data_IF_081773016139
#
_entry.id   IF_081773016139
#
_cell.length_a   1.000
_cell.length_b   1.000
_cell.length_c   1.000
_cell.angle_alpha   90.00
_cell.angle_beta   90.00
_cell.angle_gamma   90.00
#
_symmetry.space_group_name_H-M   'P 1'
#
loop_
_entity.id
_entity.type
_entity.pdbx_description
1 polymer ?
#
# COMPACT_ATOMS: atom_id res chain seq x y z
N UNK A 1 4.24 6.99 -4.07
CA UNK A 1 4.19 5.49 -4.57
C UNK A 1 3.26 5.82 -5.89
N UNK A 2 3.66 5.06 -7.28
CA UNK A 2 3.48 5.44 -8.42
C UNK A 2 2.58 4.03 -8.87
N UNK A 3 2.25 4.49 -10.24
CA UNK A 3 1.37 2.81 -10.74
C UNK A 3 2.88 1.90 -10.84
N UNK A 4 2.77 0.92 -10.91
CA UNK A 4 3.75 -0.40 -11.16
C UNK A 4 4.55 -0.34 -9.91
N UNK A 5 4.93 0.10 -8.61
CA UNK A 5 5.86 0.34 -7.87
C UNK A 5 5.51 -1.51 -6.90
N UNK A 6 6.33 -2.02 -6.46
CA UNK A 6 6.14 -3.03 -5.67
C UNK A 6 5.97 -2.74 -4.52
N UNK A 7 5.06 -2.65 -3.37
CA UNK A 7 5.14 -1.88 -1.83
C UNK A 7 4.11 -3.20 -1.35
N UNK A 8 4.81 -3.40 -0.14
CA UNK A 8 4.57 -3.97 1.36
C UNK A 8 3.85 -3.04 2.13
N UNK A 9 2.70 -3.68 2.22
CA UNK A 9 1.23 -3.45 2.92
C UNK A 9 1.25 -4.04 4.44
N UNK A 10 0.66 -3.33 5.29
CA UNK A 10 0.20 -3.69 6.70
C UNK A 10 -1.25 -3.58 6.60
N UNK A 11 -2.48 -4.68 7.64
CA UNK A 11 -3.09 -4.14 8.41
C UNK A 11 -3.60 -3.01 9.11
N UNK A 12 -4.74 -2.42 8.80
CA UNK A 12 -5.08 -2.02 9.62
C UNK A 12 -6.22 -1.15 10.06
N UNK A 13 -6.86 -0.13 10.89
CA UNK A 13 -8.06 0.24 11.12
C UNK A 13 -8.70 0.48 9.88
N UNK A 14 -10.23 0.65 9.86
CA UNK A 14 -10.88 0.39 8.57
C UNK A 14 -11.15 1.99 8.15
N UNK A 15 -10.50 1.96 7.20
CA UNK A 15 -9.79 3.75 6.55
C UNK A 15 -11.45 3.75 5.69
N UNK A 16 -11.52 3.03 4.97
CA UNK A 16 -13.04 3.62 4.34
C UNK A 16 -14.11 2.28 4.51
N UNK A 17 -15.39 2.43 3.57
CA UNK A 17 -15.66 0.63 3.68
C UNK A 17 -15.28 -0.03 3.26
N UNK A 18 -14.30 -0.43 2.20
CA UNK A 18 -13.68 -1.34 1.86
C UNK A 18 -12.50 -1.55 2.07
N UNK A 19 -11.43 -0.42 2.28
CA UNK A 19 -10.22 -0.47 2.54
C UNK A 19 -9.58 -0.26 4.23
N UNK A 20 -8.71 -1.58 4.23
CA UNK A 20 -8.17 -1.95 5.41
C UNK A 20 -6.92 -2.08 5.71
N UNK A 21 -6.02 -1.35 4.92
CA UNK A 21 -4.70 -2.04 4.68
C UNK A 21 -3.86 -0.66 4.68
N UNK A 22 -2.87 -0.02 4.94
CA UNK A 22 -1.83 1.01 5.04
C UNK A 22 -0.52 0.29 4.09
N UNK A 23 -0.09 1.20 3.60
CA UNK A 23 1.40 1.14 2.65
C UNK A 23 2.40 1.24 4.17
N UNK A 24 3.26 0.31 3.86
CA UNK A 24 4.46 0.27 4.71
C UNK A 24 5.97 0.58 4.10
N UNK A 25 5.89 0.18 3.16
CA UNK A 25 7.20 0.65 2.35
C UNK A 25 6.82 0.71 1.03
N UNK A 26 7.73 0.81 -0.05
CA UNK A 26 8.15 0.99 -1.00
C UNK A 26 8.94 -0.22 -1.68
N UNK A 27 8.92 -1.42 -1.73
CA UNK A 27 10.02 -2.54 -2.29
C UNK A 27 10.77 -2.09 -3.43
N UNK A 28 10.08 -2.35 -4.56
CA UNK A 28 10.87 -1.62 -5.91
C UNK A 28 9.81 -0.42 -6.60
N UNK A 29 10.35 0.29 -7.12
CA UNK A 29 10.03 1.55 -7.96
C UNK A 29 9.92 1.17 -9.23
N UNK A 30 8.57 1.22 -9.89
CA UNK A 30 8.74 1.60 -11.20
C UNK A 30 9.86 2.46 -12.27
N UNK A 31 10.28 1.81 -13.29
CA UNK A 31 11.24 1.97 -14.27
C UNK A 31 10.42 3.12 -14.66
#
# INVERSE_FOLDING_TARGET
>A
AKAGDLVRIQECRPMSRDKRWRLVEIVERAK
#
